data_IF_057072823323
#
_entry.id   IF_057072823323
#
_cell.length_a   1.000
_cell.length_b   1.000
_cell.length_c   1.000
_cell.angle_alpha   90.00
_cell.angle_beta   90.00
_cell.angle_gamma   90.00
#
_symmetry.space_group_name_H-M   'P 1'
#
loop_
_entity.id
_entity.type
_entity.pdbx_description
1 polymer ?
#
# COMPACT_ATOMS: atom_id res chain seq x y z
N UNK A 1 9.47 -20.93 -5.98
CA UNK A 1 10.59 -20.28 -5.60
C UNK A 1 12.03 -20.74 -4.48
N UNK A 2 13.00 -19.68 -4.92
CA UNK A 2 14.33 -20.50 -4.62
C UNK A 2 14.43 -19.82 -3.24
N UNK A 3 14.74 -21.30 -2.44
CA UNK A 3 15.25 -21.14 -0.80
C UNK A 3 16.34 -21.33 -0.77
N UNK A 4 17.44 -21.53 -1.34
CA UNK A 4 18.78 -21.02 -0.72
C UNK A 4 18.78 -19.98 -0.16
N UNK A 5 19.71 -20.34 1.19
CA UNK A 5 20.10 -19.37 1.29
C UNK A 5 19.17 -18.14 2.56
N UNK A 6 17.65 -18.93 2.31
CA UNK A 6 16.33 -18.73 2.62
C UNK A 6 16.83 -18.01 4.15
N UNK A 7 17.87 -18.22 4.98
CA UNK A 7 17.72 -18.42 6.49
C UNK A 7 19.42 -18.30 6.36
N UNK A 8 20.20 -17.61 7.49
CA UNK A 8 21.49 -17.15 8.09
C UNK A 8 21.40 -17.45 9.52
N UNK A 9 22.33 -18.83 9.92
CA UNK A 9 22.20 -19.10 11.51
C UNK A 9 22.28 -18.38 12.18
N UNK A 10 23.46 -17.59 11.58
CA UNK A 10 23.87 -16.74 12.71
C UNK A 10 23.15 -15.81 12.88
N UNK A 11 22.51 -14.72 12.14
CA UNK A 11 21.58 -13.69 12.40
C UNK A 11 19.91 -14.27 12.81
N UNK A 12 19.79 -16.03 12.48
CA UNK A 12 18.54 -16.40 13.10
C UNK A 12 18.86 -16.14 14.41
N UNK A 13 20.12 -16.29 15.28
CA UNK A 13 19.97 -16.50 16.59
C UNK A 13 20.48 -14.83 17.06
N UNK A 14 21.19 -14.17 16.69
CA UNK A 14 21.45 -12.56 16.79
C UNK A 14 20.02 -11.48 16.63
N UNK A 15 19.28 -11.90 15.41
CA UNK A 15 18.19 -11.24 15.09
C UNK A 15 17.23 -11.91 14.20
N UNK A 16 16.27 -12.43 15.11
CA UNK A 16 15.62 -13.63 14.53
C UNK A 16 14.36 -12.90 14.01
N UNK A 17 13.67 -11.53 14.43
CA UNK A 17 12.63 -10.89 13.74
C UNK A 17 13.04 -10.36 12.21
N UNK A 18 14.05 -10.83 11.34
CA UNK A 18 14.24 -10.81 9.75
C UNK A 18 13.71 -11.71 9.49
N UNK A 19 13.16 -12.71 9.84
CA UNK A 19 12.04 -13.18 9.36
C UNK A 19 10.74 -13.43 10.10
N UNK A 20 10.57 -12.47 10.72
CA UNK A 20 9.07 -12.29 11.48
C UNK A 20 8.25 -12.09 9.95
N UNK A 21 6.93 -12.42 9.97
CA UNK A 21 6.42 -12.96 9.11
C UNK A 21 5.63 -10.79 8.88
N UNK A 22 5.35 -10.22 8.34
CA UNK A 22 5.06 -8.75 8.48
C UNK A 22 3.69 -8.54 9.54
N UNK A 23 2.87 -9.39 9.30
CA UNK A 23 1.68 -9.57 10.07
C UNK A 23 1.95 -9.57 11.54
N UNK A 24 2.65 -10.29 11.98
CA UNK A 24 3.19 -10.29 13.35
C UNK A 24 4.00 -8.82 13.82
N UNK A 25 4.97 -8.34 12.48
CA UNK A 25 5.37 -6.90 12.77
C UNK A 25 4.02 -5.91 12.98
N UNK A 26 3.36 -6.29 12.21
CA UNK A 26 2.04 -5.33 12.14
C UNK A 26 1.07 -5.21 13.57
N UNK A 27 1.16 -6.75 14.17
CA UNK A 27 0.48 -6.71 15.73
C UNK A 27 1.43 -5.86 16.46
N UNK A 28 2.98 -6.53 16.64
CA UNK A 28 3.95 -5.57 17.54
C UNK A 28 3.81 -4.29 17.27
N UNK A 29 4.00 -3.11 16.40
CA UNK A 29 3.60 -2.08 16.58
C UNK A 29 2.29 -1.14 16.75
N UNK A 30 1.10 -2.11 16.63
CA UNK A 30 -0.31 -1.96 17.16
C UNK A 30 0.13 -1.90 18.67
N UNK A 31 0.42 -3.00 19.62
CA UNK A 31 0.48 -2.83 21.02
C UNK A 31 1.70 -2.32 21.15
N UNK A 32 2.59 -1.90 20.69
CA UNK A 32 4.08 -0.85 20.88
C UNK A 32 3.28 0.38 21.19
N UNK A 33 2.66 0.92 19.90
CA UNK A 33 2.29 2.32 19.63
C UNK A 33 1.18 2.51 20.32
N UNK A 34 0.11 1.72 20.77
CA UNK A 34 -1.33 1.97 21.06
C UNK A 34 -2.55 2.28 20.24
N UNK A 35 -2.25 1.45 18.99
CA UNK A 35 -2.96 1.90 17.93
C UNK A 35 -4.16 1.16 17.98
N UNK A 36 -5.21 1.54 18.52
CA UNK A 36 -6.39 0.81 18.51
C UNK A 36 -6.94 -0.15 17.34
N UNK A 37 -7.82 -1.42 17.58
CA UNK A 37 -8.40 -2.13 16.54
C UNK A 37 -9.13 -1.25 15.53
N UNK A 38 -10.40 -0.34 16.65
CA UNK A 38 -11.23 0.02 15.92
C UNK A 38 -10.56 1.32 15.13
N UNK A 39 -9.50 2.25 15.54
CA UNK A 39 -8.89 3.01 14.60
C UNK A 39 -8.29 2.48 13.65
N UNK A 40 -7.88 1.21 13.15
CA UNK A 40 -7.11 0.68 12.46
C UNK A 40 -8.58 0.28 11.02
N UNK A 41 -9.56 -0.54 12.02
CA UNK A 41 -10.99 -0.45 11.12
C UNK A 41 -11.52 0.95 10.69
N UNK A 42 -11.74 1.36 11.01
CA UNK A 42 -11.95 3.04 10.03
C UNK A 42 -11.10 3.90 9.68
N UNK A 43 -9.99 3.48 9.80
CA UNK A 43 -8.78 3.88 8.48
C UNK A 43 -9.39 2.86 7.23
N UNK A 44 -9.25 1.54 7.51
CA UNK A 44 -9.72 0.57 6.39
C UNK A 44 -10.94 0.89 5.44
N UNK A 45 -12.10 1.67 6.52
CA UNK A 45 -13.11 1.46 5.86
C UNK A 45 -13.23 3.07 5.04
N UNK A 46 -12.43 4.27 5.25
CA UNK A 46 -12.25 5.35 4.79
C UNK A 46 -11.25 4.85 3.53
N UNK A 47 -10.22 3.99 3.43
CA UNK A 47 -9.72 3.52 2.49
C UNK A 47 -10.78 3.37 1.67
N UNK A 48 -11.72 2.08 1.83
CA UNK A 48 -12.32 1.30 0.53
C UNK A 48 -13.65 3.05 0.24
N UNK A 49 -14.25 3.45 1.21
CA UNK A 49 -14.82 4.95 0.60
C UNK A 49 -13.98 5.95 -0.55
N UNK A 50 -13.06 6.46 -0.12
CA UNK A 50 -12.18 6.44 -0.78
C UNK A 50 -12.10 6.45 -2.41
N UNK A 51 -11.55 5.29 -2.53
CA UNK A 51 -11.70 4.47 -3.81
C UNK A 51 -12.67 4.57 -4.52
N UNK A 52 -13.42 4.23 -4.02
CA UNK A 52 -15.21 4.09 -4.45
C UNK A 52 -15.27 5.41 -5.21
N UNK A 53 -15.15 6.50 -4.29
CA UNK A 53 -15.83 7.94 -4.67
C UNK A 53 -14.55 8.18 -5.96
N UNK A 54 -13.12 7.56 -5.91
CA UNK A 54 -12.03 7.98 -7.08
C UNK A 54 -12.52 7.58 -8.38
N UNK A 55 -12.81 5.45 -8.16
CA UNK A 55 -13.48 5.09 -9.29
C UNK A 55 -14.50 5.42 -9.47
N UNK A 56 -15.61 6.33 -8.92
CA UNK A 56 -16.84 7.07 -9.63
C UNK A 56 -16.30 8.65 -10.62
N UNK A 57 -15.20 9.09 -10.27
CA UNK A 57 -15.41 10.43 -10.51
C UNK A 57 -14.36 9.93 -11.38
N UNK A 58 -13.61 8.86 -11.97
CA UNK A 58 -13.16 8.60 -13.04
C UNK A 58 -11.64 9.01 -13.22
N UNK A 59 -11.01 8.92 -11.63
CA UNK A 59 -9.79 9.52 -10.96
C UNK A 59 -8.42 8.71 -11.99
N UNK A 60 -9.09 7.23 -11.38
CA UNK A 60 -7.99 6.34 -12.32
C UNK A 60 -7.98 5.99 -13.60
N UNK A 61 -8.47 6.94 -14.52
CA UNK A 61 -8.95 6.73 -15.90
C UNK A 61 -7.71 7.12 -16.82
N UNK A 62 -6.79 8.44 -16.20
CA UNK A 62 -5.77 8.50 -16.66
C UNK A 62 -5.05 7.59 -16.73
N UNK A 63 -4.74 6.55 -15.74
CA UNK A 63 -3.85 6.20 -15.13
C UNK A 63 -3.37 4.68 -15.33
N UNK A 64 -5.14 3.75 -15.68
CA UNK A 64 -5.40 2.78 -16.24
C UNK A 64 -4.81 2.35 -17.60
N UNK A 65 -4.41 1.21 -17.72
CA UNK A 65 -3.83 1.12 -18.83
C UNK A 65 -5.09 -0.12 -19.04
N UNK A 66 -5.81 -0.30 -19.63
CA UNK A 66 -6.78 -1.70 -19.81
C UNK A 66 -5.62 -2.63 -20.71
N UNK A 67 -6.40 -4.06 -19.61
CA UNK A 67 -5.97 -5.26 -19.77
C UNK A 67 -6.78 -6.18 -20.59
N UNK A 68 -6.72 -7.16 -21.79
CA UNK A 68 -7.11 -7.50 -22.43
C UNK A 68 -6.79 -9.46 -22.30
N UNK A 69 -7.05 -10.19 -21.17
CA UNK A 69 -6.65 -11.78 -20.47
C UNK A 69 -7.90 -12.45 -20.41
N UNK A 70 -7.29 -13.60 -20.27
CA UNK A 70 -8.68 -14.44 -20.06
C UNK A 70 -8.54 -15.10 -18.55
N UNK A 71 -9.78 -15.19 -18.26
CA UNK A 71 -10.13 -15.60 -16.83
C UNK A 71 -10.32 -17.28 -16.94
N UNK A 72 -10.27 -17.99 -15.69
CA UNK A 72 -10.74 -19.13 -15.78
C UNK A 72 -12.03 -19.33 -15.22
N UNK A 73 -13.08 -19.80 -15.51
CA UNK A 73 -14.33 -19.77 -15.19
C UNK A 73 -14.75 -21.47 -14.51
N UNK A 74 -14.61 -21.60 -13.34
CA UNK A 74 -15.55 -22.74 -12.97
C UNK A 74 -16.98 -22.70 -12.63
N UNK A 75 -17.81 -23.72 -13.32
CA UNK A 75 -19.44 -24.02 -12.84
C UNK A 75 -18.99 -24.67 -11.56
N UNK A 76 -20.10 -24.10 -10.48
CA UNK A 76 -19.75 -24.98 -9.03
C UNK A 76 -20.49 -25.76 -8.88
N UNK A 77 -21.13 -26.22 -10.24
CA UNK A 77 -22.26 -27.56 -10.12
C UNK A 77 -22.00 -28.64 -11.19
N UNK A 78 -20.76 -28.62 -12.13
CA UNK A 78 -20.47 -29.21 -12.67
C UNK A 78 -18.82 -29.34 -12.33
N UNK A 79 -18.23 -28.44 -12.06
CA UNK A 79 -17.14 -28.78 -11.98
C UNK A 79 -15.89 -28.37 -13.29
N UNK A 80 -16.88 -28.24 -14.42
CA UNK A 80 -16.13 -27.95 -15.61
C UNK A 80 -15.74 -26.18 -15.67
N UNK A 81 -14.54 -26.29 -15.93
CA UNK A 81 -13.28 -25.33 -16.23
C UNK A 81 -13.83 -24.88 -17.87
N UNK A 82 -14.15 -23.37 -17.73
CA UNK A 82 -14.28 -22.68 -19.24
C UNK A 82 -13.46 -21.33 -18.80
N UNK A 83 -12.83 -20.79 -20.00
CA UNK A 83 -11.79 -19.86 -20.64
C UNK A 83 -13.05 -18.93 -20.74
N UNK A 84 -12.87 -17.14 -20.30
CA UNK A 84 -13.81 -16.26 -21.00
C UNK A 84 -12.79 -15.22 -20.90
N UNK A 85 -12.54 -14.49 -22.27
CA UNK A 85 -11.68 -13.31 -22.74
C UNK A 85 -12.89 -12.06 -21.30
N UNK A 86 -11.40 -11.19 -21.24
CA UNK A 86 -12.18 -9.84 -19.84
C UNK A 86 -11.25 -9.10 -19.99
N UNK A 87 -12.06 -7.99 -20.22
CA UNK A 87 -10.71 -6.76 -20.18
C UNK A 87 -10.91 -6.37 -19.00
N UNK A 88 -9.79 -6.07 -18.16
CA UNK A 88 -9.62 -5.62 -16.92
C UNK A 88 -9.20 -4.05 -16.74
N UNK A 89 -9.93 -3.35 -16.13
CA UNK A 89 -9.95 -1.43 -16.51
C UNK A 89 -9.95 -0.97 -15.06
N UNK A 90 -10.36 -1.57 -14.07
CA UNK A 90 -10.40 -1.14 -13.25
C UNK A 90 -10.32 -1.81 -12.06
N UNK A 91 -9.19 -1.07 -10.75
CA UNK A 91 -8.96 -2.49 -9.78
C UNK A 91 -10.20 -2.94 -8.81
N UNK A 92 -9.92 -4.13 -8.68
CA UNK A 92 -11.00 -5.41 -7.91
C UNK A 92 -11.11 -5.54 -7.03
N UNK A 93 -10.42 -4.75 -6.48
CA UNK A 93 -9.95 -5.09 -4.81
C UNK A 93 -11.46 -4.20 -3.97
N UNK A 94 -11.93 -2.75 -4.61
CA UNK A 94 -12.63 -2.26 -3.83
C UNK A 94 -14.08 -2.61 -3.35
N UNK A 95 -13.74 -2.54 -2.06
CA UNK A 95 -15.75 -3.31 -1.41
C UNK A 95 -16.16 -1.96 -0.94
N UNK A 96 -16.51 -1.37 -1.56
CA UNK A 96 -18.07 -0.28 -1.28
C UNK A 96 -18.98 -0.44 -0.16
N UNK A 97 -19.29 -1.43 0.13
CA UNK A 97 -19.85 -2.07 0.87
C UNK A 97 -19.66 -2.27 2.28
N UNK A 98 -17.94 -1.91 2.63
CA UNK A 98 -17.62 -2.27 3.48
C UNK A 98 -17.95 -1.09 4.89
N UNK A 99 -18.32 -1.62 6.05
CA UNK A 99 -18.68 -1.23 7.27
C UNK A 99 -17.60 -1.39 8.73
N UNK A 100 -17.95 -0.61 9.28
CA UNK A 100 -17.39 -0.38 10.86
C UNK A 100 -17.85 -1.47 11.56
N UNK A 101 -19.05 -2.02 11.46
CA UNK A 101 -19.81 -3.15 11.92
C UNK A 101 -19.63 -4.69 11.42
N UNK A 102 -18.97 -4.97 9.89
CA UNK A 102 -18.61 -5.85 9.12
C UNK A 102 -17.04 -5.69 9.77
N UNK A 103 -16.45 -4.80 9.48
CA UNK A 103 -14.95 -5.16 10.25
C UNK A 103 -14.56 -5.43 10.90
N UNK A 104 -15.67 -4.98 12.41
CA UNK A 104 -15.72 -5.66 13.55
C UNK A 104 -16.04 -7.45 14.03
N UNK A 105 -16.94 -7.57 12.90
CA UNK A 105 -16.58 -8.56 12.99
C UNK A 105 -15.66 -10.01 12.32
N UNK A 106 -14.84 -9.32 11.53
CA UNK A 106 -13.47 -10.00 11.48
C UNK A 106 -12.48 -10.13 12.47
N UNK A 107 -12.23 -11.65 12.81
CA UNK A 107 -11.73 -11.74 13.43
C UNK A 107 -9.54 -11.79 13.28
N UNK A 108 -9.15 -11.28 13.93
CA UNK A 108 -7.85 -11.19 13.84
C UNK A 108 -7.24 -12.27 13.46
N UNK A 109 -5.98 -12.76 12.46
CA UNK A 109 -5.47 -14.15 11.59
C UNK A 109 -4.74 -14.47 12.67
N UNK A 110 -4.24 -13.66 13.64
CA UNK A 110 -3.23 -14.53 14.69
C UNK A 110 -4.22 -14.86 15.73
N UNK A 111 -5.63 -14.47 16.05
CA UNK A 111 -5.87 -14.79 17.31
C UNK A 111 -6.31 -13.57 18.12
N UNK A 112 -7.22 -13.63 19.03
CA UNK A 112 -7.86 -12.42 19.75
C UNK A 112 -7.18 -11.40 20.41
N UNK A 113 -6.01 -11.80 21.08
CA UNK A 113 -5.41 -10.75 21.15
C UNK A 113 -4.50 -9.62 20.25
N UNK A 114 -5.05 -10.23 19.17
CA UNK A 114 -4.13 -9.32 18.07
C UNK A 114 -5.33 -8.23 17.44
N UNK A 115 -4.73 -7.32 16.19
CA UNK A 115 -5.69 -6.21 15.69
C UNK A 115 -5.31 -6.86 14.00
N UNK A 116 -4.83 -7.30 13.60
CA UNK A 116 -4.49 -7.28 12.37
C UNK A 116 -5.71 -8.39 11.73
N UNK A 117 -6.48 -7.89 10.47
CA UNK A 117 -7.50 -8.67 9.82
C UNK A 117 -7.00 -8.79 8.37
N UNK A 118 -8.01 -9.24 7.71
CA UNK A 118 -8.18 -9.09 6.30
C UNK A 118 -9.01 -7.82 5.70
N UNK A 119 -9.60 -7.36 6.76
CA UNK A 119 -10.30 -6.11 6.70
C UNK A 119 -9.37 -4.67 6.45
N UNK A 120 -8.66 -4.78 7.43
CA UNK A 120 -7.58 -3.67 7.64
C UNK A 120 -5.71 -3.86 7.61
N UNK A 121 -6.16 -5.10 6.27
CA UNK A 121 -4.32 -5.35 5.79
C UNK A 121 -4.46 -4.84 4.63
N UNK A 122 -4.30 -4.72 3.33
CA UNK A 122 -3.71 -4.86 2.49
C UNK A 122 -3.99 -6.33 1.63
N UNK A 123 -4.69 -6.32 0.60
CA UNK A 123 -5.08 -7.32 -0.26
C UNK A 123 -3.92 -8.27 -1.29
N UNK A 124 -3.71 -9.36 -0.84
CA UNK A 124 -2.81 -10.15 -1.58
C UNK A 124 -2.96 -9.82 -3.41
N UNK A 125 -2.13 -9.13 -4.13
CA UNK A 125 -3.24 -8.21 -5.58
C UNK A 125 -1.63 -8.61 -6.82
N UNK A 126 -2.15 -8.69 -7.89
CA UNK A 126 -1.42 -9.00 -9.15
C UNK A 126 -1.35 -7.53 -9.62
N UNK A 127 -0.69 -7.12 -10.25
CA UNK A 127 -0.36 -5.58 -10.84
C UNK A 127 1.04 -5.75 -11.70
N UNK A 128 0.60 -4.68 -12.42
CA UNK A 128 2.32 -3.87 -13.20
C UNK A 128 2.10 -2.49 -12.97
N UNK A 129 3.45 -1.45 -12.86
CA UNK A 129 3.08 -0.14 -12.94
C UNK A 129 4.71 -0.35 -13.80
N UNK A 130 4.56 1.18 -14.77
CA UNK A 130 6.09 1.80 -15.18
C UNK A 130 5.88 3.26 -15.31
N UNK A 131 7.11 3.93 -15.08
CA UNK A 131 7.42 5.50 -15.05
C UNK A 131 8.62 5.26 -16.28
N UNK A 132 8.14 6.42 -16.92
CA UNK A 132 9.48 7.03 -17.72
C UNK A 132 10.47 7.89 -16.82
N UNK A 133 11.57 7.86 -17.17
CA UNK A 133 12.56 9.20 -16.39
C UNK A 133 13.35 9.55 -17.33
N UNK A 134 13.61 11.08 -17.75
CA UNK A 134 14.02 11.26 -19.03
C UNK A 134 15.20 12.27 -17.91
N UNK A 135 16.19 12.76 -18.89
CA UNK A 135 16.72 14.03 -18.56
C UNK A 135 15.92 15.19 -19.07
N UNK A 136 15.96 16.05 -18.03
CA UNK A 136 15.14 17.49 -18.83
C UNK A 136 15.54 18.32 -19.73
N UNK A 137 16.58 18.37 -19.89
CA UNK A 137 17.07 18.67 -21.43
C UNK A 137 16.59 18.29 -22.48
N UNK A 138 16.96 17.14 -22.16
CA UNK A 138 16.16 15.97 -23.64
C UNK A 138 15.21 15.87 -23.81
N UNK A 139 14.19 16.12 -22.50
CA UNK A 139 12.70 16.48 -22.84
C UNK A 139 12.78 17.42 -23.67
N UNK A 140 12.62 18.72 -23.23
CA UNK A 140 12.85 19.82 -23.75
C UNK A 140 13.19 19.86 -24.89
N UNK A 141 14.56 18.98 -25.80
CA UNK A 141 15.08 19.00 -27.49
C UNK A 141 13.57 18.02 -27.97
N UNK A 142 12.88 16.97 -27.39
CA UNK A 142 11.76 16.39 -27.84
C UNK A 142 11.14 16.67 -27.38
N UNK A 143 10.60 18.15 -27.53
CA UNK A 143 9.27 18.02 -27.52
C UNK A 143 8.44 17.61 -26.33
N UNK A 144 8.45 17.45 -25.45
CA UNK A 144 7.99 15.77 -24.65
C UNK A 144 7.76 16.73 -22.91
N UNK A 145 6.27 17.03 -22.77
CA UNK A 145 5.94 17.47 -21.34
C UNK A 145 6.16 16.62 -20.33
N UNK A 146 7.30 16.43 -19.22
CA UNK A 146 6.66 16.25 -18.15
C UNK A 146 5.80 15.98 -17.46
N UNK A 147 5.35 15.14 -16.93
CA UNK A 147 3.86 14.85 -15.75
C UNK A 147 4.54 15.68 -14.44
N UNK A 148 5.90 14.99 -13.96
CA UNK A 148 6.34 15.52 -12.99
C UNK A 148 8.26 15.71 -12.71
N UNK A 149 8.36 16.43 -11.49
CA UNK A 149 9.97 16.12 -11.31
C UNK A 149 10.37 15.15 -10.47
N UNK A 150 11.40 14.08 -10.79
CA UNK A 150 11.89 13.67 -9.60
C UNK A 150 12.37 14.12 -8.94
N UNK A 151 12.56 14.70 -7.56
CA UNK A 151 13.17 14.95 -6.57
C UNK A 151 14.69 14.53 -6.03
N UNK A 152 13.95 13.61 -5.45
CA UNK A 152 14.96 12.01 -4.94
C UNK A 152 14.66 10.99 -4.33
N UNK A 153 15.60 10.29 -3.22
CA UNK A 153 15.22 9.50 -2.67
C UNK A 153 16.07 9.68 -1.31
N UNK A 154 15.11 9.18 -0.67
CA UNK A 154 16.19 8.61 1.17
C UNK A 154 15.55 7.65 1.25
N UNK A 155 16.47 6.77 1.58
CA UNK A 155 16.38 5.20 3.20
C UNK A 155 16.87 5.13 4.06
N UNK A 156 15.90 4.80 4.67
CA UNK A 156 16.32 4.92 6.29
C UNK A 156 16.29 3.45 6.86
N UNK A 157 17.06 2.30 7.77
CA UNK A 157 16.77 1.32 8.50
C UNK A 157 15.79 2.09 9.88
N UNK A 158 15.45 1.06 9.99
CA UNK A 158 14.33 0.11 11.81
C UNK A 158 14.46 -1.13 11.95
N UNK A 159 14.19 -1.28 13.29
CA UNK A 159 14.37 -2.50 13.61
C UNK A 159 13.40 -3.56 12.72
N UNK A 160 13.31 -4.66 12.77
CA UNK A 160 13.16 -5.70 11.83
C UNK A 160 11.18 -6.12 12.02
N UNK A 161 11.49 -6.03 13.61
CA UNK A 161 10.05 -6.12 14.18
C UNK A 161 8.76 -5.34 14.21
N UNK A 162 9.27 -3.72 14.02
CA UNK A 162 8.40 -2.58 13.74
C UNK A 162 8.77 -2.35 12.03
N UNK A 163 9.15 -2.75 11.13
CA UNK A 163 9.63 -2.61 10.12
C UNK A 163 8.05 -1.45 9.31
N UNK A 164 7.37 -1.54 9.68
CA UNK A 164 5.90 -0.74 8.74
C UNK A 164 6.34 0.77 9.10
N UNK A 165 7.46 0.99 10.37
CA UNK A 165 7.63 2.77 10.62
C UNK A 165 8.51 3.07 10.11
N UNK A 166 9.37 2.78 9.07
CA UNK A 166 9.91 3.03 8.20
C UNK A 166 9.65 4.65 7.59
N UNK A 167 8.38 5.06 7.67
CA UNK A 167 7.79 6.24 7.02
C UNK A 167 8.60 7.52 8.09
N UNK A 168 8.76 7.21 9.29
CA UNK A 168 8.93 7.81 10.15
C UNK A 168 10.31 8.38 10.09
N UNK A 169 11.56 7.20 9.94
CA UNK A 169 12.91 7.86 9.69
C UNK A 169 13.63 8.18 8.62
N UNK A 170 12.51 8.13 6.73
CA UNK A 170 12.71 7.82 5.54
C UNK A 170 12.49 9.61 5.38
N UNK A 171 11.49 9.99 6.07
CA UNK A 171 10.41 11.24 5.12
C UNK A 171 10.77 12.49 5.97
N UNK A 172 11.67 12.56 7.34
CA UNK A 172 12.27 13.82 7.79
C UNK A 172 13.81 13.98 7.43
N UNK A 173 14.29 12.87 7.09
CA UNK A 173 15.51 12.52 5.58
C UNK A 173 15.62 13.29 4.44
N UNK A 174 14.02 13.01 4.01
CA UNK A 174 14.19 13.03 2.68
C UNK A 174 13.51 14.69 2.83
N UNK A 175 12.63 15.43 3.69
CA UNK A 175 12.67 16.63 3.66
C UNK A 175 14.14 17.51 4.03
N UNK A 176 14.51 17.19 4.88
CA UNK A 176 15.80 17.89 5.16
C UNK A 176 16.61 18.21 4.15
N UNK A 177 17.08 16.99 3.17
CA UNK A 177 17.26 17.19 1.84
C UNK A 177 17.58 17.98 1.51
N UNK A 178 16.23 17.96 1.05
CA UNK A 178 15.52 18.89 -0.29
C UNK A 178 15.30 20.45 0.46
N UNK A 179 15.16 20.57 1.79
CA UNK A 179 15.02 21.65 2.74
C UNK A 179 13.22 21.92 2.78
N UNK A 180 12.66 21.71 2.89
CA UNK A 180 11.66 21.27 2.95
C UNK A 180 10.55 20.91 4.25
N UNK A 181 9.84 20.79 4.65
CA UNK A 181 8.66 20.65 5.71
C UNK A 181 7.38 19.75 4.97
N UNK A 182 7.05 19.46 6.08
CA UNK A 182 5.38 18.10 5.97
C UNK A 182 4.85 19.43 5.34
N UNK A 183 4.45 20.57 5.65
CA UNK A 183 3.60 21.60 5.43
C UNK A 183 3.78 22.12 4.25
N UNK A 184 4.77 21.96 3.42
CA UNK A 184 5.44 22.01 2.72
C UNK A 184 4.68 21.24 0.59
N UNK A 185 4.27 19.73 1.74
CA UNK A 185 3.79 18.69 0.66
C UNK A 185 2.64 18.45 0.59
N UNK A 186 1.96 18.86 -0.92
CA UNK A 186 0.76 19.05 -0.98
C UNK A 186 -0.50 17.37 -1.18
N UNK A 187 0.35 16.73 -1.57
CA UNK A 187 -0.15 15.19 -1.50
C UNK A 187 0.95 14.09 -0.87
N UNK A 188 0.54 13.20 -0.54
CA UNK A 188 0.63 11.92 -0.03
C UNK A 188 0.77 10.48 0.20
N UNK A 189 1.21 9.70 -0.35
CA UNK A 189 0.96 8.47 -0.99
C UNK A 189 1.72 7.52 0.38
N UNK A 190 1.54 6.96 1.67
CA UNK A 190 1.64 5.92 2.24
C UNK A 190 1.32 4.94 2.13
N UNK A 191 1.77 3.66 1.16
CA UNK A 191 1.22 2.48 1.47
C UNK A 191 0.54 2.33 2.83
N UNK A 192 -0.12 1.30 2.17
CA UNK A 192 -0.89 0.90 3.61
C UNK A 192 -1.09 -0.72 3.50
N UNK A 193 0.13 -1.39 3.64
CA UNK A 193 0.14 -2.86 3.67
C UNK A 193 -0.71 -3.39 5.03
N UNK A 194 -0.79 -2.54 5.83
CA UNK A 194 -1.68 -2.56 7.41
C UNK A 194 -1.92 -1.34 7.80
N UNK A 195 -3.32 -1.13 8.42
CA UNK A 195 -3.91 0.59 9.05
C UNK A 195 -2.85 0.64 9.59
N UNK A 196 -2.61 -0.06 10.59
CA UNK A 196 -1.82 0.37 11.64
C UNK A 196 -0.49 1.03 11.82
N UNK A 197 0.37 0.90 10.88
CA UNK A 197 1.64 1.59 10.19
C UNK A 197 1.16 2.98 9.76
N UNK A 198 -0.06 2.88 8.94
CA UNK A 198 -0.01 4.25 7.84
C UNK A 198 -0.56 5.03 8.59
N UNK A 199 -1.49 4.60 10.10
CA UNK A 199 -1.71 5.78 11.28
C UNK A 199 -1.02 6.19 12.41
N UNK A 200 0.36 5.35 12.34
CA UNK A 200 1.39 5.82 13.60
C UNK A 200 1.89 6.48 12.72
N UNK A 201 2.23 6.44 11.07
CA UNK A 201 3.25 6.90 10.67
C UNK A 201 2.85 8.59 10.72
N UNK A 202 1.30 8.66 9.87
CA UNK A 202 0.77 9.68 9.74
C UNK A 202 0.50 10.53 11.21
N UNK A 203 0.63 10.19 12.09
CA UNK A 203 0.18 10.81 13.43
C UNK A 203 1.70 11.27 13.62
N UNK A 204 2.84 10.55 13.52
CA UNK A 204 4.15 10.29 13.91
C UNK A 204 4.83 11.62 13.39
N UNK A 205 4.46 11.67 12.25
CA UNK A 205 5.00 12.89 11.08
C UNK A 205 4.07 14.17 11.28
N UNK A 206 2.67 14.22 11.64
CA UNK A 206 1.95 15.17 11.53
C UNK A 206 1.43 15.65 10.35
N UNK A 207 1.24 14.26 9.10
CA UNK A 207 0.94 14.38 7.95
C UNK A 207 -1.01 14.83 7.75
N UNK A 208 -1.36 15.67 7.26
CA UNK A 208 -2.64 16.07 7.19
C UNK A 208 -3.20 14.99 6.76
N UNK A 209 -4.68 14.71 7.29
CA UNK A 209 -5.67 12.99 6.83
C UNK A 209 -5.88 13.55 5.41
N UNK A 210 -6.25 14.78 5.48
CA UNK A 210 -7.22 15.23 3.90
C UNK A 210 -6.02 15.17 2.72
N UNK A 211 -4.56 15.05 2.97
CA UNK A 211 -3.35 15.08 2.08
C UNK A 211 -3.28 13.50 1.62
N UNK A 212 -3.22 12.64 2.53
CA UNK A 212 -2.58 11.38 2.79
C UNK A 212 -3.88 10.39 2.14
N UNK A 213 -3.12 9.85 0.88
CA UNK A 213 -4.32 8.30 0.60
C UNK A 213 -5.27 9.11 0.14
N UNK A 214 -5.67 10.28 -0.76
CA UNK A 214 -6.93 10.93 -1.03
C UNK A 214 -7.86 10.22 -1.91
N UNK A 215 -6.95 9.43 -2.72
CA UNK A 215 -8.44 8.35 -3.39
C UNK A 215 -8.34 7.02 -3.21
N UNK A 216 -7.75 6.81 -1.65
CA UNK A 216 -7.79 5.25 -1.26
C UNK A 216 -5.90 4.75 -1.40
N UNK A 217 -6.00 3.81 -0.84
CA UNK A 217 -4.93 2.81 -0.32
C UNK A 217 -4.86 1.31 -0.96
N UNK A 218 -3.71 0.92 -0.76
CA UNK A 218 -3.60 -0.68 -0.29
C UNK A 218 -4.34 -1.63 0.18
N UNK A 219 -5.40 -1.25 0.91
CA UNK A 219 -6.17 -1.81 1.60
C UNK A 219 -7.71 -2.05 0.76
N UNK A 220 -8.26 -0.90 -0.18
CA UNK A 220 -9.03 -1.08 -1.33
C UNK A 220 -8.32 -1.32 -2.32
N UNK A 221 -7.02 -1.15 -3.23
CA UNK A 221 -7.10 -1.61 -4.47
C UNK A 221 -5.82 -2.49 -4.24
N UNK A 222 -5.17 -3.05 -3.18
CA UNK A 222 -4.19 -4.36 -2.97
C UNK A 222 -2.60 -3.71 -2.82
N UNK A 223 -2.14 -4.74 -2.72
CA UNK A 223 -0.38 -4.44 -2.63
C UNK A 223 0.44 -5.30 -3.29
N UNK A 224 0.40 -5.40 -4.64
CA UNK A 224 1.37 -6.10 -5.46
C UNK A 224 3.08 -5.51 -5.13
N UNK A 225 3.54 -6.52 -4.25
CA UNK A 225 4.68 -5.38 -3.50
C UNK A 225 5.90 -5.12 -4.63
N UNK A 226 6.72 -5.35 -5.32
CA UNK A 226 7.17 -4.49 -6.24
C UNK A 226 6.71 -3.16 -7.27
N UNK A 227 5.55 -3.82 -7.56
CA UNK A 227 4.87 -2.71 -8.33
C UNK A 227 4.51 -1.50 -7.48
N UNK A 228 3.97 -1.88 -5.96
CA UNK A 228 3.15 -0.52 -5.37
C UNK A 228 3.36 0.96 -5.07
N UNK A 229 5.68 0.76 -5.51
CA UNK A 229 6.01 2.34 -4.74
C UNK A 229 5.99 3.05 -6.69
N UNK A 230 6.14 2.22 -7.63
CA UNK A 230 5.75 2.63 -9.28
C UNK A 230 4.74 3.15 -9.19
N UNK A 231 3.44 2.30 -8.64
CA UNK A 231 1.80 3.23 -9.31
C UNK A 231 1.65 4.37 -7.44
N UNK A 232 2.15 4.41 -6.61
CA UNK A 232 2.05 5.03 -5.65
C UNK A 232 3.01 6.97 -6.71
N UNK A 233 3.66 6.73 -6.98
CA UNK A 233 4.55 7.71 -7.69
C UNK A 233 3.75 7.95 -8.90
N UNK A 234 3.06 7.42 -9.78
CA UNK A 234 2.38 7.53 -10.34
C UNK A 234 1.01 8.12 -10.73
N UNK A 235 0.04 7.75 -9.65
CA UNK A 235 -0.93 8.66 -8.50
C UNK A 235 -0.76 10.21 -8.47
N UNK A 236 0.11 10.27 -7.92
CA UNK A 236 0.69 11.14 -6.97
C UNK A 236 0.86 12.39 -7.64
#
# INVERSE_FOLDING_TARGET
MNTNNYKEDGLLQEKPELWMPMIETADNVGHRYGVSRESQDEYARDSQLKTDLAQKSGYFDDEIVPLETEMLVTNKETGEVSRKTITLQKDEGNRPSTTLTGLAELQPVRGGEHFITAGNASQLSDGASACVVMDAKLAEQRNIEPLGIYKGLAVAGCEPDEMGIGPVFAVPRLLERFGLKIEDIDLWELNEAFAVQVIYCRDKLGIPNEKLNVNGGSIAIGHPYGMSGARMTGHA
#
